data_IF_811152566606
#
_entry.id   IF_811152566606
#
_cell.length_a   1.000
_cell.length_b   1.000
_cell.length_c   1.000
_cell.angle_alpha   90.00
_cell.angle_beta   90.00
_cell.angle_gamma   90.00
#
_symmetry.space_group_name_H-M   'P 1'
#
loop_
_entity.id
_entity.type
_entity.pdbx_description
1 polymer ?
2 non-polymer ?
3 non-polymer ?
4 water ?
#
# COMPACT_ATOMS: atom_id res chain seq x y z
N UNK A 1 3.51 9.90 -12.47
CA UNK A 1 4.32 9.85 -11.22
C UNK A 1 3.67 10.70 -10.13
N UNK A 2 3.95 10.33 -8.89
CA UNK A 2 3.43 11.05 -7.74
C UNK A 2 4.61 11.28 -6.81
N UNK A 3 4.54 12.33 -5.99
CA UNK A 3 5.62 12.68 -5.08
C UNK A 3 5.13 13.04 -3.69
N UNK A 4 5.99 12.82 -2.71
CA UNK A 4 5.74 13.22 -1.34
C UNK A 4 7.04 13.63 -0.66
N UNK A 5 7.03 14.79 -0.01
CA UNK A 5 8.18 15.34 0.69
C UNK A 5 7.92 15.39 2.18
N UNK A 6 8.77 14.70 2.94
CA UNK A 6 8.63 14.69 4.39
C UNK A 6 9.03 16.03 5.00
N UNK A 7 9.93 16.76 4.35
CA UNK A 7 10.33 18.08 4.85
C UNK A 7 9.17 19.05 4.70
N UNK A 8 8.66 19.51 5.83
CA UNK A 8 7.52 20.44 5.86
C UNK A 8 6.18 19.75 5.78
N UNK A 9 6.16 18.43 5.86
CA UNK A 9 4.93 17.67 5.69
C UNK A 9 3.99 17.87 6.88
N UNK A 10 2.70 17.83 6.58
CA UNK A 10 1.67 17.94 7.59
C UNK A 10 0.49 17.07 7.16
N UNK A 11 -0.54 16.96 8.01
CA UNK A 11 -1.67 16.13 7.61
C UNK A 11 -2.26 16.48 6.24
N UNK A 12 -2.27 17.77 5.89
CA UNK A 12 -2.81 18.22 4.61
C UNK A 12 -1.97 17.74 3.42
N UNK A 13 -0.65 17.93 3.49
CA UNK A 13 0.22 17.52 2.38
C UNK A 13 0.27 16.00 2.19
N UNK A 14 0.20 15.26 3.29
CA UNK A 14 0.12 13.80 3.20
C UNK A 14 -1.19 13.39 2.51
N UNK A 15 -2.30 14.00 2.90
CA UNK A 15 -3.58 13.73 2.24
C UNK A 15 -3.54 14.02 0.75
N UNK A 16 -2.88 15.11 0.37
CA UNK A 16 -2.72 15.44 -1.05
C UNK A 16 -1.91 14.37 -1.79
N UNK A 17 -0.90 13.81 -1.14
CA UNK A 17 -0.11 12.73 -1.74
C UNK A 17 -0.95 11.46 -1.93
N UNK A 18 -1.74 11.11 -0.92
CA UNK A 18 -2.56 9.91 -1.01
C UNK A 18 -3.65 10.09 -2.08
N UNK A 19 -4.21 11.29 -2.18
CA UNK A 19 -5.15 11.62 -3.26
C UNK A 19 -4.50 11.42 -4.63
N UNK A 20 -3.30 11.99 -4.81
CA UNK A 20 -2.51 11.85 -6.04
C UNK A 20 -2.26 10.38 -6.38
N UNK A 21 -1.89 9.60 -5.37
CA UNK A 21 -1.60 8.17 -5.57
C UNK A 21 -2.85 7.43 -6.07
N UNK A 22 -3.98 7.65 -5.40
CA UNK A 22 -5.25 7.07 -5.84
C UNK A 22 -5.56 7.48 -7.28
N UNK A 23 -5.42 8.76 -7.58
CA UNK A 23 -5.75 9.27 -8.92
C UNK A 23 -4.84 8.76 -10.04
N UNK A 24 -3.64 8.31 -9.69
CA UNK A 24 -2.72 7.75 -10.67
C UNK A 24 -3.02 6.30 -11.04
N UNK A 25 -3.91 5.64 -10.31
CA UNK A 25 -4.27 4.25 -10.60
C UNK A 25 -5.44 4.24 -11.56
N UNK A 26 -5.29 3.58 -12.72
CA UNK A 26 -6.35 3.68 -13.70
C UNK A 26 -7.53 2.78 -13.40
N UNK A 27 -8.69 3.17 -13.92
CA UNK A 27 -9.89 2.36 -13.82
C UNK A 27 -10.80 2.76 -14.98
N UNK A 28 -11.63 1.83 -15.42
CA UNK A 28 -12.66 2.12 -16.42
C UNK A 28 -14.08 2.08 -15.84
N UNK A 29 -14.21 1.49 -14.66
CA UNK A 29 -15.50 1.18 -14.06
C UNK A 29 -15.39 1.53 -12.58
N UNK A 30 -16.50 2.02 -12.01
CA UNK A 30 -16.68 1.99 -10.56
C UNK A 30 -17.77 0.99 -10.23
N UNK A 31 -17.59 0.30 -9.11
CA UNK A 31 -18.55 -0.63 -8.58
C UNK A 31 -18.98 -0.05 -7.24
N UNK A 32 -20.27 0.26 -7.12
CA UNK A 32 -20.79 0.97 -5.95
C UNK A 32 -19.95 2.22 -5.61
N UNK A 33 -19.67 3.01 -6.64
CA UNK A 33 -18.97 4.29 -6.52
C UNK A 33 -17.50 4.21 -6.08
N UNK A 34 -16.91 3.01 -6.16
CA UNK A 34 -15.51 2.78 -5.80
C UNK A 34 -14.76 2.35 -7.06
N UNK A 35 -13.66 3.04 -7.40
CA UNK A 35 -12.87 2.65 -8.57
C UNK A 35 -12.45 1.19 -8.54
N UNK A 36 -12.66 0.53 -9.68
CA UNK A 36 -12.33 -0.87 -9.86
C UNK A 36 -11.01 -0.94 -10.58
N UNK A 37 -9.98 -1.46 -9.91
CA UNK A 37 -8.68 -1.58 -10.55
C UNK A 37 -8.76 -2.55 -11.74
N UNK A 38 -7.91 -2.32 -12.72
CA UNK A 38 -7.97 -3.07 -13.98
C UNK A 38 -7.49 -4.50 -13.81
N UNK A 39 -8.01 -5.42 -14.65
CA UNK A 39 -7.60 -6.81 -14.56
C UNK A 39 -6.13 -7.00 -14.94
N UNK A 40 -5.66 -6.22 -15.92
CA UNK A 40 -4.27 -6.29 -16.35
C UNK A 40 -3.86 -5.05 -17.13
N UNK A 41 -2.57 -4.79 -17.18
CA UNK A 41 -1.97 -3.72 -17.98
C UNK A 41 -0.66 -4.27 -18.53
N UNK A 42 -0.37 -3.99 -19.80
CA UNK A 42 0.84 -4.53 -20.44
C UNK A 42 1.92 -3.49 -20.55
N UNK A 43 3.17 -3.97 -20.44
CA UNK A 43 4.33 -3.13 -20.60
C UNK A 43 4.61 -2.30 -19.37
N UNK A 44 5.32 -1.20 -19.59
CA UNK A 44 5.76 -0.30 -18.52
C UNK A 44 4.60 0.46 -17.87
N UNK A 45 3.49 0.60 -18.60
CA UNK A 45 2.29 1.25 -18.08
C UNK A 45 1.67 0.57 -16.86
N UNK A 46 2.01 -0.70 -16.65
CA UNK A 46 1.61 -1.43 -15.45
C UNK A 46 2.17 -0.82 -14.17
N UNK A 47 3.24 -0.03 -14.26
CA UNK A 47 3.93 0.45 -13.07
C UNK A 47 3.89 1.96 -12.91
N UNK A 48 3.49 2.39 -11.71
CA UNK A 48 3.53 3.79 -11.30
C UNK A 48 4.79 4.03 -10.48
N UNK A 49 5.40 5.20 -10.65
CA UNK A 49 6.55 5.61 -9.85
C UNK A 49 6.16 6.64 -8.79
N UNK A 50 6.47 6.35 -7.53
CA UNK A 50 6.31 7.30 -6.45
C UNK A 50 7.66 7.83 -6.06
N UNK A 51 7.81 9.15 -6.06
CA UNK A 51 9.05 9.77 -5.61
C UNK A 51 8.89 10.27 -4.19
N UNK A 52 9.64 9.66 -3.28
CA UNK A 52 9.56 9.99 -1.87
C UNK A 52 10.85 10.62 -1.41
N UNK A 53 10.75 11.73 -0.68
CA UNK A 53 11.91 12.46 -0.18
C UNK A 53 11.86 12.49 1.33
N UNK A 54 12.97 12.12 1.96
CA UNK A 54 13.02 12.19 3.40
C UNK A 54 13.23 13.64 3.83
N UNK A 55 13.22 13.85 5.14
CA UNK A 55 13.30 15.19 5.70
C UNK A 55 14.52 15.98 5.17
N UNK A 56 15.60 15.26 4.90
CA UNK A 56 16.84 15.83 4.34
C UNK A 56 16.84 16.07 2.82
N UNK A 57 15.79 15.65 2.12
CA UNK A 57 15.70 15.87 0.67
C UNK A 57 16.30 14.76 -0.18
N UNK A 58 16.82 13.71 0.45
CA UNK A 58 17.22 12.49 -0.26
C UNK A 58 16.00 11.71 -0.67
N UNK A 59 16.14 10.89 -1.71
CA UNK A 59 14.97 10.33 -2.38
C UNK A 59 15.13 8.87 -2.78
N UNK A 60 14.00 8.17 -2.75
CA UNK A 60 13.87 6.88 -3.42
C UNK A 60 12.70 7.01 -4.39
N UNK A 61 12.73 6.22 -5.45
CA UNK A 61 11.60 6.08 -6.35
C UNK A 61 11.07 4.66 -6.15
N UNK A 62 9.78 4.55 -5.89
CA UNK A 62 9.14 3.26 -5.63
C UNK A 62 8.24 2.89 -6.80
N UNK A 63 8.39 1.66 -7.29
CA UNK A 63 7.55 1.14 -8.38
C UNK A 63 6.37 0.36 -7.82
N UNK A 64 5.17 0.73 -8.27
CA UNK A 64 3.92 0.16 -7.78
C UNK A 64 3.13 -0.41 -8.94
N UNK A 65 2.69 -1.66 -8.81
CA UNK A 65 1.82 -2.30 -9.80
C UNK A 65 0.43 -1.66 -9.70
N UNK A 66 -0.05 -1.06 -10.79
CA UNK A 66 -1.29 -0.28 -10.74
C UNK A 66 -2.55 -1.14 -10.71
N UNK A 67 -2.41 -2.44 -10.95
CA UNK A 67 -3.53 -3.38 -10.86
C UNK A 67 -3.86 -3.79 -9.43
N UNK A 68 -2.90 -3.74 -8.52
CA UNK A 68 -3.12 -4.23 -7.15
C UNK A 68 -2.48 -3.39 -6.03
N UNK A 69 -1.83 -2.30 -6.43
CA UNK A 69 -1.10 -1.39 -5.53
C UNK A 69 0.02 -2.10 -4.76
N UNK A 70 0.57 -3.16 -5.35
CA UNK A 70 1.70 -3.89 -4.76
C UNK A 70 2.98 -3.17 -5.12
N UNK A 71 3.79 -2.86 -4.11
CA UNK A 71 5.14 -2.38 -4.36
C UNK A 71 5.96 -3.54 -4.92
N UNK A 72 6.63 -3.28 -6.04
CA UNK A 72 7.50 -4.26 -6.72
C UNK A 72 8.97 -4.09 -6.32
N UNK A 73 9.39 -2.85 -6.18
CA UNK A 73 10.79 -2.54 -5.92
C UNK A 73 10.97 -1.04 -5.84
N UNK A 74 12.22 -0.61 -5.70
CA UNK A 74 12.52 0.82 -5.57
C UNK A 74 13.94 1.10 -6.06
N UNK A 75 14.20 2.37 -6.34
CA UNK A 75 15.51 2.83 -6.79
C UNK A 75 16.09 3.77 -5.75
N UNK A 76 17.33 3.52 -5.37
CA UNK A 76 18.06 4.37 -4.43
C UNK A 76 19.39 4.74 -5.06
N UNK A 77 19.50 5.99 -5.52
CA UNK A 77 20.63 6.45 -6.32
C UNK A 77 20.80 5.59 -7.58
N UNK A 78 21.83 4.74 -7.63
CA UNK A 78 22.09 3.95 -8.85
C UNK A 78 21.86 2.46 -8.64
N UNK A 79 21.21 2.10 -7.53
CA UNK A 79 20.92 0.70 -7.28
C UNK A 79 19.42 0.49 -7.20
N UNK A 80 18.94 -0.49 -7.96
CA UNK A 80 17.55 -0.91 -7.88
C UNK A 80 17.43 -2.12 -6.96
N UNK A 81 16.27 -2.25 -6.33
CA UNK A 81 15.98 -3.33 -5.42
C UNK A 81 14.59 -3.87 -5.75
N UNK A 82 14.44 -5.19 -5.87
CA UNK A 82 13.15 -5.82 -6.16
C UNK A 82 12.86 -6.98 -5.22
N UNK A 83 11.59 -7.20 -4.91
CA UNK A 83 11.18 -8.35 -4.12
C UNK A 83 11.49 -9.65 -4.85
N UNK A 84 11.74 -10.70 -4.08
CA UNK A 84 12.03 -12.01 -4.65
C UNK A 84 10.72 -12.72 -4.97
N UNK A 85 10.13 -12.39 -6.11
CA UNK A 85 8.87 -12.96 -6.56
C UNK A 85 8.72 -12.65 -8.04
N UNK A 86 7.97 -13.50 -8.78
CA UNK A 86 7.86 -13.38 -10.25
C UNK A 86 7.36 -12.03 -10.78
N UNK A 87 6.34 -11.48 -10.14
CA UNK A 87 5.76 -10.19 -10.54
C UNK A 87 6.80 -9.07 -10.47
N UNK A 88 7.65 -9.13 -9.45
CA UNK A 88 8.70 -8.13 -9.29
C UNK A 88 9.83 -8.31 -10.29
N UNK A 89 10.23 -9.55 -10.59
CA UNK A 89 11.26 -9.76 -11.61
C UNK A 89 10.76 -9.26 -12.97
N UNK A 90 9.49 -9.52 -13.28
CA UNK A 90 8.87 -8.98 -14.49
C UNK A 90 8.97 -7.45 -14.51
N UNK A 91 8.57 -6.82 -13.41
CA UNK A 91 8.64 -5.37 -13.26
C UNK A 91 10.03 -4.83 -13.57
N UNK A 92 11.06 -5.59 -13.17
CA UNK A 92 12.44 -5.17 -13.36
C UNK A 92 12.85 -5.11 -14.84
N UNK A 93 12.03 -5.65 -15.73
CA UNK A 93 12.24 -5.49 -17.16
C UNK A 93 11.85 -4.12 -17.70
N UNK A 94 11.03 -3.39 -16.94
CA UNK A 94 10.43 -2.15 -17.43
C UNK A 94 10.83 -0.89 -16.64
N UNK A 95 11.14 -1.02 -15.34
CA UNK A 95 11.51 0.17 -14.54
C UNK A 95 12.95 0.09 -14.02
N UNK A 96 13.53 1.27 -13.81
CA UNK A 96 14.87 1.42 -13.23
C UNK A 96 15.92 0.72 -14.10
N UNK A 97 15.65 0.67 -15.41
CA UNK A 97 16.54 0.00 -16.34
C UNK A 97 17.94 0.61 -16.35
N UNK A 98 18.04 1.91 -16.11
CA UNK A 98 19.34 2.59 -16.12
C UNK A 98 20.06 2.61 -14.75
N UNK A 99 19.67 1.73 -13.82
CA UNK A 99 20.43 1.53 -12.58
C UNK A 99 21.73 0.79 -12.89
N UNK A 100 22.82 1.20 -12.25
CA UNK A 100 24.10 0.50 -12.41
C UNK A 100 24.04 -0.95 -11.93
N UNK A 101 23.21 -1.23 -10.92
CA UNK A 101 23.18 -2.55 -10.31
C UNK A 101 21.78 -2.88 -9.77
N UNK A 102 21.38 -4.15 -9.88
CA UNK A 102 20.06 -4.62 -9.39
C UNK A 102 20.18 -5.70 -8.34
N UNK A 103 19.67 -5.41 -7.14
CA UNK A 103 19.65 -6.37 -6.05
C UNK A 103 18.24 -6.98 -5.90
N UNK A 104 18.17 -8.31 -5.80
CA UNK A 104 16.91 -8.98 -5.44
C UNK A 104 16.96 -9.16 -3.94
N UNK A 105 15.96 -8.59 -3.27
CA UNK A 105 15.83 -8.73 -1.82
C UNK A 105 15.63 -10.19 -1.44
N UNK A 106 16.12 -10.59 -0.25
CA UNK A 106 16.01 -11.98 0.19
C UNK A 106 14.65 -12.30 0.85
N UNK A 107 13.58 -11.83 0.21
CA UNK A 107 12.21 -12.11 0.60
C UNK A 107 11.25 -11.57 -0.45
N UNK A 108 10.07 -12.18 -0.53
CA UNK A 108 8.96 -11.63 -1.29
C UNK A 108 8.37 -10.46 -0.52
N UNK A 109 7.34 -9.85 -1.12
CA UNK A 109 6.69 -8.69 -0.51
C UNK A 109 5.49 -9.01 0.36
N UNK A 110 5.15 -10.27 0.56
CA UNK A 110 3.99 -10.52 1.40
C UNK A 110 4.30 -10.31 2.87
N UNK A 111 3.27 -9.90 3.60
CA UNK A 111 3.42 -9.44 4.96
C UNK A 111 4.09 -10.45 5.86
N UNK A 112 3.73 -11.73 5.70
CA UNK A 112 4.19 -12.74 6.63
C UNK A 112 5.69 -12.98 6.44
N UNK A 113 6.13 -13.01 5.19
CA UNK A 113 7.57 -13.09 4.88
C UNK A 113 8.33 -11.87 5.39
N UNK A 114 7.78 -10.68 5.16
CA UNK A 114 8.46 -9.45 5.58
C UNK A 114 8.60 -9.40 7.10
N UNK A 115 7.56 -9.83 7.81
CA UNK A 115 7.59 -9.83 9.27
C UNK A 115 8.64 -10.79 9.81
N UNK A 116 8.78 -11.94 9.16
CA UNK A 116 9.84 -12.91 9.50
C UNK A 116 11.22 -12.27 9.31
N UNK A 117 11.45 -11.69 8.14
CA UNK A 117 12.74 -11.05 7.83
C UNK A 117 13.05 -9.88 8.75
N UNK A 118 12.02 -9.11 9.11
CA UNK A 118 12.21 -7.91 9.92
C UNK A 118 12.43 -8.25 11.40
N UNK A 119 11.96 -9.43 11.81
CA UNK A 119 12.13 -9.89 13.18
C UNK A 119 10.95 -9.56 14.07
N UNK A 120 9.89 -9.00 13.50
CA UNK A 120 8.72 -8.63 14.27
C UNK A 120 7.48 -8.49 13.39
N UNK A 121 6.30 -8.77 13.97
CA UNK A 121 5.04 -8.56 13.25
C UNK A 121 4.76 -7.09 13.23
N UNK A 122 3.95 -6.65 12.30
CA UNK A 122 3.78 -5.22 12.14
C UNK A 122 2.82 -4.63 13.20
N UNK A 123 2.18 -5.48 14.02
CA UNK A 123 1.51 -5.03 15.24
C UNK A 123 2.44 -4.27 16.18
N UNK A 124 3.73 -4.58 16.10
CA UNK A 124 4.73 -4.01 17.00
C UNK A 124 5.60 -2.95 16.34
N UNK A 125 5.40 -2.69 15.06
CA UNK A 125 6.21 -1.72 14.35
C UNK A 125 5.44 -0.40 14.29
N UNK A 126 5.97 0.64 14.96
CA UNK A 126 5.32 1.94 14.85
C UNK A 126 5.29 2.48 13.43
N UNK A 127 4.16 3.07 13.05
CA UNK A 127 4.03 3.74 11.77
C UNK A 127 3.62 5.21 11.95
N UNK A 128 3.77 5.97 10.88
CA UNK A 128 3.55 7.41 10.92
C UNK A 128 4.46 8.09 9.93
N UNK A 129 4.41 9.41 9.89
CA UNK A 129 5.28 10.15 8.97
C UNK A 129 6.74 10.16 9.42
N UNK A 130 7.01 10.29 10.73
CA UNK A 130 8.42 10.11 11.11
C UNK A 130 8.96 8.71 10.76
N UNK A 131 8.15 7.67 10.94
CA UNK A 131 8.58 6.30 10.57
C UNK A 131 8.84 6.19 9.07
N UNK A 132 8.04 6.88 8.26
CA UNK A 132 8.27 6.89 6.82
C UNK A 132 9.59 7.59 6.50
N UNK A 133 9.89 8.70 7.18
CA UNK A 133 11.20 9.36 6.98
C UNK A 133 12.31 8.36 7.26
N UNK A 134 12.20 7.65 8.38
CA UNK A 134 13.18 6.64 8.75
C UNK A 134 13.30 5.56 7.69
N UNK A 135 12.14 5.12 7.18
CA UNK A 135 12.11 4.06 6.18
C UNK A 135 12.88 4.44 4.92
N UNK A 136 12.63 5.65 4.43
CA UNK A 136 13.30 6.17 3.24
C UNK A 136 14.80 6.18 3.50
N UNK A 137 15.20 6.68 4.67
CA UNK A 137 16.60 6.76 5.03
C UNK A 137 17.26 5.38 5.05
N UNK A 138 16.57 4.41 5.63
CA UNK A 138 17.02 3.02 5.68
C UNK A 138 17.20 2.43 4.28
N UNK A 139 16.23 2.65 3.41
CA UNK A 139 16.29 2.03 2.07
C UNK A 139 17.37 2.63 1.16
N UNK A 140 17.93 3.77 1.54
CA UNK A 140 18.92 4.46 0.71
C UNK A 140 20.22 3.68 0.54
N UNK A 141 20.57 2.90 1.57
CA UNK A 141 21.74 2.03 1.51
C UNK A 141 21.36 0.66 2.06
N UNK A 142 21.74 -0.37 1.31
CA UNK A 142 21.23 -1.72 1.53
C UNK A 142 21.52 -2.31 2.92
N UNK A 143 20.48 -2.90 3.51
CA UNK A 143 20.57 -3.61 4.75
C UNK A 143 19.27 -4.44 4.82
N UNK A 144 19.35 -5.72 4.46
CA UNK A 144 18.11 -6.47 4.18
C UNK A 144 17.16 -6.62 5.39
N UNK A 145 17.71 -6.80 6.58
CA UNK A 145 16.88 -6.87 7.79
C UNK A 145 16.21 -5.53 8.08
N UNK A 146 16.98 -4.45 8.05
CA UNK A 146 16.43 -3.12 8.26
C UNK A 146 15.42 -2.81 7.17
N UNK A 147 15.73 -3.21 5.94
CA UNK A 147 14.86 -2.95 4.81
C UNK A 147 13.49 -3.59 4.98
N UNK A 148 13.43 -4.81 5.50
CA UNK A 148 12.15 -5.49 5.71
C UNK A 148 11.22 -4.66 6.58
N UNK A 149 11.72 -4.17 7.70
CA UNK A 149 10.95 -3.29 8.56
C UNK A 149 10.56 -1.99 7.89
N UNK A 150 11.51 -1.39 7.16
CA UNK A 150 11.26 -0.15 6.44
C UNK A 150 10.16 -0.35 5.40
N UNK A 151 10.19 -1.51 4.74
CA UNK A 151 9.19 -1.82 3.71
C UNK A 151 7.81 -2.02 4.32
N UNK A 152 7.72 -2.63 5.49
CA UNK A 152 6.44 -2.72 6.20
C UNK A 152 5.87 -1.36 6.49
N UNK A 153 6.72 -0.41 6.87
CA UNK A 153 6.26 0.96 7.11
C UNK A 153 5.81 1.58 5.79
N UNK A 154 6.63 1.40 4.76
CA UNK A 154 6.36 2.02 3.47
C UNK A 154 5.05 1.54 2.88
N UNK A 155 4.84 0.23 2.91
CA UNK A 155 3.60 -0.36 2.36
C UNK A 155 2.35 0.21 3.04
N UNK A 156 2.40 0.33 4.37
CA UNK A 156 1.22 0.73 5.11
C UNK A 156 0.95 2.21 5.02
N UNK A 157 1.99 3.01 4.87
CA UNK A 157 1.83 4.46 4.79
C UNK A 157 1.57 4.96 3.36
N UNK A 158 1.65 4.08 2.37
CA UNK A 158 1.39 4.46 0.98
C UNK A 158 0.23 3.62 0.46
N UNK A 159 0.50 2.37 0.08
CA UNK A 159 -0.49 1.49 -0.53
C UNK A 159 -1.72 1.28 0.36
N UNK A 160 -1.55 0.98 1.65
CA UNK A 160 -2.72 0.68 2.48
C UNK A 160 -3.56 1.92 2.73
N UNK A 161 -2.89 3.07 2.88
CA UNK A 161 -3.60 4.35 3.02
C UNK A 161 -4.38 4.70 1.75
N UNK A 162 -3.79 4.39 0.59
CA UNK A 162 -4.50 4.60 -0.67
C UNK A 162 -5.78 3.78 -0.72
N UNK A 163 -5.75 2.57 -0.19
CA UNK A 163 -6.90 1.68 -0.24
C UNK A 163 -8.01 1.99 0.74
N UNK A 164 -7.66 2.53 1.91
CA UNK A 164 -8.65 2.79 2.95
C UNK A 164 -8.53 4.18 3.54
N UNK A 165 -9.61 4.95 3.48
CA UNK A 165 -9.65 6.29 4.09
C UNK A 165 -9.31 6.24 5.58
N UNK A 166 -9.80 5.23 6.29
CA UNK A 166 -9.48 5.09 7.71
C UNK A 166 -7.97 5.02 7.94
N UNK A 167 -7.27 4.28 7.08
CA UNK A 167 -5.82 4.12 7.26
C UNK A 167 -5.08 5.43 6.94
N UNK A 168 -5.49 6.12 5.88
CA UNK A 168 -4.99 7.47 5.60
C UNK A 168 -5.12 8.37 6.83
N UNK A 169 -6.30 8.37 7.45
CA UNK A 169 -6.54 9.19 8.63
C UNK A 169 -5.69 8.78 9.83
N UNK A 170 -5.47 7.48 9.99
CA UNK A 170 -4.59 6.97 11.04
C UNK A 170 -3.17 7.50 10.88
N UNK A 171 -2.68 7.54 9.64
CA UNK A 171 -1.34 8.07 9.38
C UNK A 171 -1.31 9.59 9.61
N UNK A 172 -2.38 10.30 9.25
CA UNK A 172 -2.47 11.74 9.52
C UNK A 172 -2.38 12.07 11.01
N UNK A 173 -2.98 11.22 11.83
CA UNK A 173 -2.88 11.35 13.29
C UNK A 173 -1.44 11.18 13.77
N UNK A 174 -0.65 10.43 12.99
CA UNK A 174 0.73 10.13 13.31
C UNK A 174 1.71 10.98 12.48
N UNK A 175 1.30 12.21 12.15
CA UNK A 175 2.15 13.11 11.37
C UNK A 175 3.44 13.48 12.09
N UNK A 176 3.39 13.53 13.42
CA UNK A 176 4.54 13.98 14.22
C UNK A 176 4.89 13.05 15.39
N UNK A 177 4.21 11.90 15.49
CA UNK A 177 4.48 10.88 16.50
C UNK A 177 4.05 9.52 16.00
N UNK A 178 5.01 8.60 15.86
CA UNK A 178 4.69 7.24 15.45
C UNK A 178 3.89 6.48 16.51
N UNK A 179 3.09 5.54 16.04
CA UNK A 179 2.36 4.63 16.91
C UNK A 179 2.06 3.35 16.14
N UNK A 180 2.11 2.21 16.83
CA UNK A 180 1.74 0.94 16.20
C UNK A 180 0.34 1.05 15.59
N UNK A 181 0.10 0.28 14.51
CA UNK A 181 -1.21 0.36 13.86
C UNK A 181 -2.33 -0.12 14.77
N UNK A 182 -3.49 0.54 14.66
CA UNK A 182 -4.69 0.13 15.39
C UNK A 182 -5.10 -1.26 14.92
N UNK A 183 -5.88 -1.96 15.74
CA UNK A 183 -6.36 -3.29 15.36
C UNK A 183 -7.20 -3.23 14.08
N UNK A 184 -8.01 -2.18 13.93
CA UNK A 184 -8.81 -1.99 12.71
C UNK A 184 -7.92 -1.85 11.48
N UNK A 185 -6.82 -1.12 11.64
CA UNK A 185 -5.86 -0.96 10.54
C UNK A 185 -5.38 -2.33 10.05
N UNK A 186 -4.91 -3.18 10.96
CA UNK A 186 -4.41 -4.50 10.59
C UNK A 186 -5.52 -5.34 9.93
N UNK A 187 -6.71 -5.27 10.52
CA UNK A 187 -7.91 -5.96 9.99
C UNK A 187 -8.21 -5.57 8.54
N UNK A 188 -8.26 -4.27 8.27
CA UNK A 188 -8.55 -3.76 6.92
C UNK A 188 -7.49 -4.22 5.92
N UNK A 189 -6.21 -4.12 6.31
CA UNK A 189 -5.12 -4.54 5.42
C UNK A 189 -5.30 -5.98 5.01
N UNK A 190 -5.60 -6.80 6.01
CA UNK A 190 -5.81 -8.23 5.82
C UNK A 190 -7.06 -8.56 5.00
N UNK A 191 -8.05 -7.66 5.01
CA UNK A 191 -9.38 -7.92 4.40
C UNK A 191 -9.61 -7.29 3.02
N UNK A 192 -8.63 -6.57 2.50
CA UNK A 192 -8.84 -5.81 1.27
C UNK A 192 -9.27 -6.72 0.11
N UNK A 193 -8.57 -7.83 -0.07
CA UNK A 193 -8.87 -8.76 -1.15
C UNK A 193 -10.28 -9.34 -0.96
N UNK A 194 -10.56 -9.81 0.26
CA UNK A 194 -11.90 -10.31 0.62
C UNK A 194 -12.99 -9.30 0.32
N UNK A 195 -12.81 -8.08 0.81
CA UNK A 195 -13.78 -7.00 0.61
C UNK A 195 -13.97 -6.64 -0.86
N UNK A 196 -12.86 -6.54 -1.59
CA UNK A 196 -12.92 -6.20 -3.01
C UNK A 196 -13.77 -7.23 -3.73
N UNK A 197 -13.58 -8.50 -3.37
CA UNK A 197 -14.33 -9.58 -4.00
C UNK A 197 -15.82 -9.55 -3.65
N UNK A 198 -16.16 -9.40 -2.38
CA UNK A 198 -17.57 -9.40 -1.95
C UNK A 198 -18.37 -8.21 -2.47
N UNK A 199 -17.69 -7.08 -2.69
CA UNK A 199 -18.33 -5.88 -3.25
C UNK A 199 -18.64 -6.09 -4.74
N UNK A 200 -17.71 -6.71 -5.46
CA UNK A 200 -17.94 -7.07 -6.85
C UNK A 200 -19.04 -8.13 -7.01
N UNK A 201 -19.02 -9.13 -6.14
CA UNK A 201 -20.06 -10.17 -6.14
C UNK A 201 -21.44 -9.64 -5.75
N UNK A 202 -21.47 -8.53 -5.03
CA UNK A 202 -22.72 -7.92 -4.61
C UNK A 202 -23.48 -7.22 -5.76
N UNK A 203 -22.77 -6.93 -6.87
CA UNK A 203 -23.40 -6.34 -8.07
C UNK A 203 -24.61 -7.11 -8.61
N UNK A 204 -24.63 -8.42 -8.42
CA UNK A 204 -25.75 -9.27 -8.82
C UNK A 204 -26.37 -10.09 -7.70
N UNK A 205 -26.25 -9.60 -6.47
CA UNK A 205 -26.84 -10.22 -5.29
C UNK A 205 -27.48 -9.15 -4.40
N UNK A 206 -27.97 -8.10 -5.06
CA UNK A 206 -28.75 -7.03 -4.42
C UNK A 206 -27.97 -6.25 -3.37
N UNK A 207 -26.66 -6.12 -3.58
CA UNK A 207 -25.78 -5.47 -2.61
C UNK A 207 -25.41 -6.35 -1.42
N UNK A 208 -25.82 -7.62 -1.43
CA UNK A 208 -25.56 -8.54 -0.33
C UNK A 208 -24.27 -9.31 -0.61
N UNK A 209 -23.44 -9.43 0.42
CA UNK A 209 -22.23 -10.24 0.35
C UNK A 209 -22.60 -11.73 0.30
N UNK A 210 -22.01 -12.48 -0.62
CA UNK A 210 -22.17 -13.94 -0.64
C UNK A 210 -21.57 -14.55 0.62
N UNK A 211 -20.44 -14.00 1.05
CA UNK A 211 -19.75 -14.44 2.27
C UNK A 211 -19.43 -13.20 3.11
N UNK A 212 -19.95 -13.14 4.35
CA UNK A 212 -19.66 -11.97 5.18
C UNK A 212 -18.20 -11.85 5.58
N UNK A 213 -17.71 -10.61 5.65
CA UNK A 213 -16.33 -10.32 6.03
C UNK A 213 -16.31 -9.86 7.49
N UNK A 214 -15.49 -10.52 8.31
CA UNK A 214 -15.34 -10.13 9.71
C UNK A 214 -14.23 -9.09 9.86
N UNK A 215 -14.54 -7.98 10.51
CA UNK A 215 -13.54 -6.92 10.79
C UNK A 215 -13.49 -6.47 12.23
N UNK A 216 -12.45 -5.68 12.54
CA UNK A 216 -12.37 -4.93 13.78
C UNK A 216 -12.62 -3.45 13.48
N UNK A 217 -13.51 -2.82 14.24
CA UNK A 217 -13.85 -1.41 14.04
C UNK A 217 -12.92 -0.49 14.84
N UNK A 218 -13.17 0.81 14.77
CA UNK A 218 -12.38 1.81 15.50
C UNK A 218 -12.22 1.61 17.03
N UNK A 219 -12.75 0.51 17.60
CA UNK A 219 -12.66 0.26 19.06
C UNK A 219 -12.35 -1.19 19.49
N UNK A 220 -11.77 -2.00 18.61
CA UNK A 220 -11.37 -3.36 18.97
C UNK A 220 -12.48 -4.41 18.91
N UNK A 221 -13.67 -4.01 18.46
CA UNK A 221 -14.83 -4.90 18.48
C UNK A 221 -15.07 -5.60 17.13
N UNK A 222 -15.24 -6.94 17.18
CA UNK A 222 -15.21 -7.82 16.00
C UNK A 222 -16.55 -7.89 15.27
N UNK A 223 -16.64 -7.21 14.12
CA UNK A 223 -17.91 -7.06 13.42
C UNK A 223 -17.97 -7.75 12.06
N UNK A 224 -19.19 -8.02 11.62
CA UNK A 224 -19.44 -8.74 10.38
C UNK A 224 -20.02 -7.77 9.37
N UNK A 225 -19.36 -7.69 8.23
CA UNK A 225 -19.81 -6.87 7.11
C UNK A 225 -20.56 -7.79 6.14
N UNK A 226 -21.83 -7.49 5.91
CA UNK A 226 -22.74 -8.37 5.17
C UNK A 226 -23.28 -7.76 3.88
N UNK A 227 -23.21 -6.45 3.75
CA UNK A 227 -23.73 -5.77 2.57
C UNK A 227 -23.08 -4.42 2.31
N UNK A 228 -23.39 -3.86 1.13
CA UNK A 228 -22.77 -2.60 0.67
C UNK A 228 -23.22 -1.34 1.40
N UNK A 229 -24.22 -1.42 2.27
CA UNK A 229 -24.64 -0.24 3.03
C UNK A 229 -23.74 -0.02 4.24
N UNK A 230 -22.81 -0.94 4.47
CA UNK A 230 -21.83 -0.80 5.53
C UNK A 230 -20.92 0.40 5.30
N UNK A 231 -20.64 1.11 6.39
CA UNK A 231 -19.59 2.13 6.47
C UNK A 231 -18.32 1.82 5.68
N UNK A 232 -17.85 0.59 5.86
CA UNK A 232 -16.60 0.16 5.26
C UNK A 232 -16.67 0.33 3.74
N UNK A 233 -17.86 0.09 3.17
CA UNK A 233 -18.07 0.18 1.73
C UNK A 233 -18.42 1.60 1.27
N UNK A 234 -19.27 2.29 2.03
CA UNK A 234 -19.75 3.62 1.62
C UNK A 234 -18.74 4.74 1.86
N UNK A 235 -17.89 4.58 2.87
CA UNK A 235 -17.06 5.67 3.36
C UNK A 235 -15.56 5.37 3.27
N UNK A 236 -15.18 4.13 3.54
CA UNK A 236 -13.80 3.76 3.85
C UNK A 236 -12.99 3.27 2.64
N UNK A 237 -13.36 2.12 2.07
CA UNK A 237 -12.58 1.52 0.98
C UNK A 237 -12.58 2.46 -0.23
N UNK A 238 -11.40 2.64 -0.85
CA UNK A 238 -11.23 3.61 -1.94
C UNK A 238 -10.85 2.99 -3.28
N UNK A 239 -10.44 1.72 -3.26
CA UNK A 239 -10.00 1.02 -4.47
C UNK A 239 -10.41 -0.45 -4.35
N UNK A 240 -10.79 -1.06 -5.47
CA UNK A 240 -11.16 -2.48 -5.47
C UNK A 240 -10.19 -3.30 -6.30
N UNK A 241 -9.66 -4.35 -5.68
CA UNK A 241 -8.86 -5.34 -6.39
C UNK A 241 -9.79 -6.07 -7.33
N UNK A 242 -9.44 -6.12 -8.62
CA UNK A 242 -10.29 -6.81 -9.58
C UNK A 242 -10.37 -8.29 -9.25
N UNK A 243 -11.60 -8.82 -9.28
CA UNK A 243 -11.84 -10.21 -8.94
C UNK A 243 -11.11 -11.18 -9.89
N UNK A 244 -10.75 -10.71 -11.08
CA UNK A 244 -9.89 -11.48 -12.00
C UNK A 244 -8.48 -11.71 -11.42
N UNK A 245 -8.08 -10.91 -10.43
CA UNK A 245 -6.80 -11.08 -9.73
C UNK A 245 -6.91 -11.65 -8.31
N UNK A 246 -8.05 -12.26 -7.99
CA UNK A 246 -8.29 -12.86 -6.68
C UNK A 246 -8.46 -14.37 -6.83
X LIG B 1 -26.73 -4.47 5.96
X LIG B 1 -27.59 -5.22 6.99
X LIG B 1 -27.98 -4.36 8.19
X LIG B 1 -26.88 -3.40 8.64
X LIG B 1 -26.30 -2.68 7.43
X LIG B 1 -25.20 -1.69 7.81
X LIG B 1 -28.83 -6.78 5.57
X LIG B 1 -30.14 -7.09 4.90
X LIG B 1 -28.78 -5.67 6.29
X LIG B 1 -28.36 -5.19 9.28
X LIG B 1 -27.44 -2.47 9.54
X LIG B 1 -25.74 -3.67 6.58
X LIG B 1 -24.15 -2.36 8.47
X LIG B 1 -27.88 -7.56 5.41
X LIG C 1 2.33 -4.92 -0.32
X LIG C 1 0.23 -3.90 -0.35
X LIG C 1 3.67 -9.70 -2.86
X LIG C 1 3.09 -8.42 -2.75
X LIG C 1 2.50 -8.19 -1.38
X LIG C 1 1.19 -8.78 -1.11
X LIG C 1 0.23 -7.77 -0.46
X LIG C 1 0.67 -7.19 0.82
X LIG C 1 0.48 -5.86 0.99
X LIG C 1 -0.57 -5.55 1.73
X LIG C 1 1.01 -4.94 0.13
X LIG C 1 4.09 -7.38 -3.14
X LIG C 1 4.06 -6.22 -2.59
X LIG C 1 4.78 -7.53 -4.15
#
# INVERSE_FOLDING_TARGET
DVSFRLSGADPSSYGMFIKDLRNALPHTEKVYNIPLLLPSVSGAGRYLLMHLFNYDGNTITVAVDVTNVYIMGYLALTTSYFFNEPAADLASQYVFRSARRKITLPYSGNYERLQIAAGKPREKIPIGLPALDTAISTLLHYDSTAAAGALLVLIQTTAEAARFKYIEQQIQERAYRDEVPSSATISLENSWSGLSKQIQLAQGNNGVFRTPTVLVDSKGNRVQITNVTSNVVTSNIQLLLNTKNI
NAG C1 C2 C3 C4 C5 C6 C7 C8 N2 O3 O4 O5 O6 O7
DA2 C1 C2 N CA CB CG CD NE CZ NH2 NH1 C O OXT
#
